data_IF_208838885933
#
_entry.id   IF_208838885933
#
_cell.length_a   1.000
_cell.length_b   1.000
_cell.length_c   1.000
_cell.angle_alpha   90.00
_cell.angle_beta   90.00
_cell.angle_gamma   90.00
#
_symmetry.space_group_name_H-M   'P 1'
#
loop_
_entity.id
_entity.type
_entity.pdbx_description
1 polymer ?
#
# COMPACT_ATOMS: atom_id res chain seq x y z
N UNK A 1 23.28 -3.46 1.73
CA UNK A 1 22.15 -3.96 0.72
C UNK A 1 20.75 -4.05 1.31
N UNK A 2 19.99 -4.00 -0.02
CA UNK A 2 18.69 -4.15 0.61
C UNK A 2 17.56 -5.12 1.54
N UNK A 3 16.94 -4.27 2.39
CA UNK A 3 16.15 -5.46 3.04
C UNK A 3 15.19 -6.15 2.39
N UNK A 4 15.17 -7.19 2.47
CA UNK A 4 14.22 -8.05 1.57
C UNK A 4 13.27 -8.71 2.62
N UNK A 5 12.07 -8.40 2.36
CA UNK A 5 10.69 -9.71 3.26
C UNK A 5 10.00 -9.95 2.12
N UNK A 6 10.32 -11.53 2.74
CA UNK A 6 9.01 -12.21 1.37
C UNK A 6 8.54 -13.34 2.43
N UNK A 7 7.08 -12.97 1.86
CA UNK A 7 6.60 -13.81 3.17
C UNK A 7 5.57 -14.78 2.12
N UNK A 8 5.21 -15.65 2.68
CA UNK A 8 4.11 -16.85 1.88
C UNK A 8 3.35 -17.47 3.04
N UNK A 9 1.85 -16.72 2.16
CA UNK A 9 0.53 -16.93 3.53
C UNK A 9 0.28 -18.52 3.51
N UNK A 10 0.54 -19.53 2.48
CA UNK A 10 0.03 -20.73 2.25
C UNK A 10 0.78 -21.62 3.06
N UNK A 11 2.29 -21.05 3.88
CA UNK A 11 2.74 -21.95 4.41
C UNK A 11 3.29 -21.17 5.98
N UNK A 12 2.57 -20.01 5.88
CA UNK A 12 2.95 -18.87 7.07
C UNK A 12 3.95 -18.52 7.29
N UNK A 13 5.20 -18.93 6.49
CA UNK A 13 6.41 -18.35 7.06
C UNK A 13 7.02 -16.88 6.48
N UNK A 14 7.71 -16.25 6.40
CA UNK A 14 8.60 -15.28 6.07
C UNK A 14 10.18 -15.30 6.34
N UNK A 15 10.71 -14.75 5.91
CA UNK A 15 11.98 -14.40 5.06
C UNK A 15 12.67 -12.75 5.41
N UNK A 16 13.23 -12.66 5.68
CA UNK A 16 13.88 -11.09 5.96
C UNK A 16 15.29 -11.11 5.37
N UNK A 17 15.77 -10.88 4.56
CA UNK A 17 16.98 -11.00 3.89
C UNK A 17 17.64 -9.49 3.50
N UNK A 18 19.12 -9.40 3.80
CA UNK A 18 20.12 -8.15 3.48
C UNK A 18 21.29 -9.28 2.83
N UNK A 19 21.44 -8.72 1.60
CA UNK A 19 22.17 -9.25 0.79
C UNK A 19 22.27 -10.68 0.58
N UNK A 20 22.94 -11.43 0.99
CA UNK A 20 23.26 -12.55 0.98
C UNK A 20 23.24 -13.40 2.57
N UNK A 21 23.00 -12.50 3.70
CA UNK A 21 22.54 -13.03 4.67
C UNK A 21 20.73 -13.55 4.75
N UNK A 22 20.44 -14.11 5.08
CA UNK A 22 18.63 -14.13 5.19
C UNK A 22 18.68 -14.93 6.77
N UNK A 23 17.63 -14.19 7.30
CA UNK A 23 17.03 -14.08 8.76
C UNK A 23 15.82 -15.05 9.06
N UNK A 24 15.38 -16.19 9.18
CA UNK A 24 14.14 -16.43 9.96
C UNK A 24 13.30 -15.43 10.38
N UNK A 25 12.26 -15.35 10.15
CA UNK A 25 11.61 -14.35 11.17
C UNK A 25 11.10 -14.97 12.02
N UNK A 26 11.85 -15.07 13.13
CA UNK A 26 11.81 -15.55 14.45
C UNK A 26 10.45 -14.93 15.58
N UNK A 27 9.21 -16.04 16.18
CA UNK A 27 8.15 -15.76 16.59
C UNK A 27 6.88 -15.21 15.96
N UNK A 28 7.16 -14.74 14.00
CA UNK A 28 6.37 -14.22 13.36
C UNK A 28 6.23 -15.40 12.21
N UNK A 29 4.62 -15.75 12.24
CA UNK A 29 4.24 -16.85 11.37
C UNK A 29 3.76 -16.18 10.67
N UNK A 30 3.42 -16.42 9.69
CA UNK A 30 2.12 -16.07 8.37
C UNK A 30 0.74 -15.93 8.91
N UNK A 31 0.70 -16.56 9.46
CA UNK A 31 -0.72 -16.13 10.46
C UNK A 31 -0.63 -15.29 11.33
N UNK A 32 0.89 -14.25 11.44
CA UNK A 32 0.70 -13.11 12.28
C UNK A 32 0.65 -12.16 11.01
N UNK A 33 0.57 -12.07 9.86
CA UNK A 33 0.18 -10.66 8.69
C UNK A 33 -1.29 -11.11 8.52
N UNK A 34 -1.50 -12.21 8.56
CA UNK A 34 -2.82 -12.79 8.32
C UNK A 34 -4.07 -12.84 9.58
N UNK A 35 -3.04 -12.08 10.94
CA UNK A 35 -4.26 -12.15 12.27
C UNK A 35 -4.11 -11.01 12.66
N UNK A 36 -4.15 -10.09 12.09
CA UNK A 36 -4.76 -8.79 12.28
C UNK A 36 -3.84 -7.80 13.34
N UNK A 37 -1.75 -8.16 13.35
CA UNK A 37 -1.49 -7.72 14.57
C UNK A 37 -1.07 -6.35 13.87
N UNK A 38 -1.01 -6.17 14.76
CA UNK A 38 0.37 -4.15 14.29
C UNK A 38 1.87 -4.68 13.84
N UNK A 39 2.46 -4.36 13.29
CA UNK A 39 3.41 -4.42 12.69
C UNK A 39 4.41 -3.32 12.34
N UNK A 40 5.78 -3.54 12.63
CA UNK A 40 6.43 -2.56 12.51
C UNK A 40 7.56 -2.73 11.37
N UNK A 41 8.00 -1.87 10.54
CA UNK A 41 8.85 -2.70 9.37
C UNK A 41 9.99 -1.28 9.79
N UNK A 42 11.61 -1.74 9.80
CA UNK A 42 12.21 -0.78 10.21
C UNK A 42 13.29 -0.94 8.84
N UNK A 43 14.74 -0.42 8.69
CA UNK A 43 15.12 -0.33 8.07
C UNK A 43 15.08 0.45 6.67
N UNK A 44 16.30 0.51 5.95
CA UNK A 44 16.40 1.30 4.56
C UNK A 44 15.85 0.37 3.36
N UNK A 45 16.00 0.98 2.20
CA UNK A 45 15.40 0.45 1.15
C UNK A 45 15.15 -1.34 1.71
N UNK A 46 13.57 -1.41 2.17
CA UNK A 46 13.39 -2.40 2.65
C UNK A 46 12.26 -2.81 1.75
N UNK A 47 12.07 -4.29 1.21
CA UNK A 47 11.17 -4.79 0.23
C UNK A 47 10.59 -6.48 0.94
N UNK A 48 9.17 -6.28 0.64
CA UNK A 48 8.18 -6.79 0.72
C UNK A 48 7.74 -7.39 -0.51
N UNK A 49 7.83 -8.82 -0.74
CA UNK A 49 7.50 -9.65 -1.98
C UNK A 49 6.25 -10.45 -1.57
N UNK A 50 5.11 -10.04 -2.44
CA UNK A 50 4.02 -11.58 -1.56
C UNK A 50 3.83 -12.26 -2.74
N UNK A 51 4.24 -13.80 -2.30
CA UNK A 51 4.36 -14.71 -3.05
C UNK A 51 2.55 -15.14 -2.67
N UNK A 52 2.02 -15.38 -1.98
CA UNK A 52 0.64 -14.87 -2.00
C UNK A 52 -0.41 -14.03 -1.31
N UNK A 53 -1.53 -14.02 -1.42
CA UNK A 53 -2.48 -12.80 -1.19
C UNK A 53 -2.47 -13.20 0.48
N UNK A 54 -2.29 -11.39 0.89
CA UNK A 54 -2.79 -11.64 2.62
C UNK A 54 -3.72 -11.12 3.08
N UNK A 55 -4.50 -11.33 4.24
CA UNK A 55 -5.90 -11.04 4.84
C UNK A 55 -4.85 -10.47 5.94
N UNK A 56 -4.54 -8.72 6.43
CA UNK A 56 -4.29 -8.51 7.54
C UNK A 56 -5.14 -8.34 8.66
N UNK A 57 -6.65 -8.15 7.94
CA UNK A 57 -8.04 -8.25 9.08
C UNK A 57 -7.95 -6.16 9.84
N UNK A 58 -7.71 -6.25 10.93
CA UNK A 58 -7.60 -5.36 11.74
C UNK A 58 -6.14 -4.52 12.31
N UNK A 59 -5.44 -4.99 12.08
CA UNK A 59 -3.90 -4.83 12.39
C UNK A 59 -3.70 -3.60 11.51
N UNK A 60 -2.73 -3.04 11.79
CA UNK A 60 -1.83 -1.83 11.44
C UNK A 60 -0.55 -2.22 10.65
N UNK A 61 0.16 -1.59 9.36
CA UNK A 61 1.64 -1.45 9.06
C UNK A 61 1.88 -0.48 9.54
N UNK A 62 2.78 -0.24 9.89
CA UNK A 62 3.58 0.90 10.40
C UNK A 62 5.17 0.87 9.78
N UNK A 63 5.36 1.62 8.98
CA UNK A 63 6.53 1.64 7.94
C UNK A 63 7.43 3.08 8.93
N UNK A 64 8.86 3.27 8.71
CA UNK A 64 9.32 3.97 9.62
C UNK A 64 10.48 4.41 8.53
N UNK A 65 10.87 3.54 7.22
CA UNK A 65 11.91 3.77 6.45
C UNK A 65 11.02 3.61 5.35
N UNK A 66 12.03 3.95 3.96
CA UNK A 66 11.54 3.48 2.58
C UNK A 66 11.73 2.35 2.15
N UNK A 67 10.46 1.38 1.96
CA UNK A 67 10.10 0.34 1.71
C UNK A 67 9.48 0.35 0.14
N UNK A 68 9.42 -0.90 -0.55
CA UNK A 68 8.56 -1.36 -1.75
C UNK A 68 7.94 -2.67 -1.28
N UNK A 69 6.58 -2.32 -1.53
CA UNK A 69 5.50 -3.74 -1.33
C UNK A 69 5.21 -4.09 -2.82
N UNK A 70 5.97 -5.33 -3.17
CA UNK A 70 5.38 -5.48 -4.81
C UNK A 70 5.03 -7.51 -4.68
N UNK A 71 4.55 -7.47 -5.66
CA UNK A 71 4.25 -9.06 -6.14
C UNK A 71 4.79 -9.79 -7.43
N UNK A 72 4.72 -10.25 -7.99
CA UNK A 72 5.29 -10.74 -8.93
C UNK A 72 4.01 -11.77 -9.78
N UNK A 73 3.31 -12.04 -8.91
CA UNK A 73 2.12 -13.32 -9.56
C UNK A 73 0.80 -13.10 -9.30
N UNK A 74 0.49 -11.48 -8.57
CA UNK A 74 -0.38 -10.75 -8.91
C UNK A 74 -1.71 -10.99 -7.44
N UNK A 75 -0.94 -11.40 -6.29
CA UNK A 75 -0.92 -11.36 -5.12
C UNK A 75 -1.54 -10.13 -4.69
N UNK A 76 -2.81 -10.28 -3.57
CA UNK A 76 -3.42 -8.90 -3.27
C UNK A 76 -3.51 -8.68 -1.90
N UNK A 77 -3.27 -7.84 -1.34
CA UNK A 77 -3.74 -7.31 0.20
C UNK A 77 -4.60 -6.66 0.95
N UNK A 78 -5.01 -7.40 1.67
CA UNK A 78 -7.10 -6.91 2.35
C UNK A 78 -6.48 -5.99 3.55
N UNK A 79 -7.75 -5.50 4.05
CA UNK A 79 -7.67 -5.36 5.39
C UNK A 79 -7.02 -4.11 5.92
N UNK A 80 -5.46 -3.97 5.51
CA UNK A 80 -4.55 -3.37 6.55
C UNK A 80 -4.88 -1.50 6.67
N UNK A 81 -4.06 -1.51 7.44
CA UNK A 81 -4.25 0.42 8.09
C UNK A 81 -2.86 0.52 7.43
N UNK A 82 -2.26 1.34 6.97
CA UNK A 82 -0.75 1.74 6.75
C UNK A 82 -0.46 2.81 7.42
N UNK A 83 0.97 3.09 8.39
CA UNK A 83 0.87 4.32 8.84
C UNK A 83 2.00 4.48 8.43
N UNK A 84 2.53 5.58 7.70
CA UNK A 84 3.83 5.82 7.30
C UNK A 84 4.77 7.28 7.92
N UNK A 85 5.25 6.76 8.36
CA UNK A 85 6.08 8.25 9.11
C UNK A 85 6.82 9.02 8.07
N UNK A 86 6.95 10.08 8.51
CA UNK A 86 7.19 11.66 7.48
C UNK A 86 8.35 11.40 6.71
N UNK A 87 9.53 10.55 6.77
CA UNK A 87 10.58 10.63 6.06
C UNK A 87 10.60 9.14 5.37
N UNK A 88 9.67 8.10 5.60
CA UNK A 88 9.47 7.16 4.83
C UNK A 88 8.75 7.00 3.55
N UNK A 89 9.53 7.13 2.27
CA UNK A 89 8.39 6.64 0.91
C UNK A 89 8.28 5.47 1.40
N UNK A 90 7.11 4.76 1.19
CA UNK A 90 6.66 3.49 0.72
C UNK A 90 6.00 3.48 -0.99
N UNK A 91 6.42 2.46 -1.40
CA UNK A 91 6.14 1.90 -3.06
C UNK A 91 5.19 0.98 -2.46
N UNK A 92 4.06 1.22 -2.98
CA UNK A 92 3.00 0.11 -2.87
C UNK A 92 2.45 -0.55 -4.00
N UNK A 93 2.63 -1.44 -4.19
CA UNK A 93 2.86 -2.39 -5.87
C UNK A 93 1.76 -3.09 -5.71
N UNK A 94 1.20 -4.00 -4.77
CA UNK A 94 0.06 -4.60 -4.80
C UNK A 94 -1.69 -4.07 -4.51
N UNK A 95 -2.35 -4.84 -5.50
CA UNK A 95 -3.95 -4.38 -5.20
C UNK A 95 -4.70 -4.92 -4.26
N UNK A 96 -5.83 -4.22 -3.80
CA UNK A 96 -7.00 -4.62 -2.66
C UNK A 96 -7.69 -5.37 -3.63
N UNK A 97 -8.80 -5.79 -2.82
CA UNK A 97 -10.11 -6.08 -3.43
C UNK A 97 -11.41 -5.42 -3.05
N UNK A 98 -12.35 -5.77 -3.83
CA UNK A 98 -13.68 -5.15 -3.80
C UNK A 98 -13.69 -5.56 -2.87
N UNK A 99 -14.39 -4.17 -2.23
CA UNK A 99 -15.26 -4.00 -0.73
C UNK A 99 -13.99 -3.56 0.60
N UNK A 100 -13.23 -3.71 0.07
CA UNK A 100 -12.23 -3.47 0.91
C UNK A 100 -11.19 -1.90 0.70
N UNK A 101 -11.21 -1.29 1.90
CA UNK A 101 -10.61 0.12 1.64
C UNK A 101 -9.03 -0.04 2.67
N UNK A 102 -7.90 0.36 1.84
CA UNK A 102 -6.90 0.89 2.08
C UNK A 102 -6.93 1.92 2.97
N UNK A 103 -6.40 1.92 4.52
CA UNK A 103 -6.29 2.86 4.86
C UNK A 103 -4.91 3.68 5.02
N UNK A 104 -4.61 5.15 4.82
CA UNK A 104 -2.98 5.68 5.16
C UNK A 104 -3.40 6.40 5.61
N UNK A 105 -2.66 6.73 7.01
CA UNK A 105 -2.20 7.54 8.22
C UNK A 105 -0.89 8.06 8.69
N UNK A 106 -0.36 9.10 9.12
CA UNK A 106 0.65 9.11 8.86
C UNK A 106 1.07 10.11 8.05
N UNK A 107 2.78 10.83 8.44
CA UNK A 107 2.90 12.28 7.71
C UNK A 107 3.72 11.90 6.43
N UNK A 108 3.73 10.64 5.66
CA UNK A 108 4.91 10.03 5.22
C UNK A 108 4.17 9.79 3.91
N UNK A 109 4.52 9.34 2.48
CA UNK A 109 4.29 9.62 1.35
C UNK A 109 4.50 7.93 1.20
N UNK A 110 2.92 7.66 1.00
CA UNK A 110 2.47 6.22 0.13
C UNK A 110 2.65 6.19 -1.57
N UNK A 111 3.02 5.83 -1.95
CA UNK A 111 3.12 5.65 -3.76
C UNK A 111 2.66 4.42 -4.00
N UNK A 112 1.51 5.03 -5.05
CA UNK A 112 0.58 3.69 -5.44
C UNK A 112 1.17 3.30 -7.21
N UNK A 113 1.69 2.49 -7.15
CA UNK A 113 2.57 1.81 -8.37
C UNK A 113 2.06 0.37 -8.56
N UNK A 114 1.41 -0.29 -8.44
CA UNK A 114 0.27 -1.22 -8.90
C UNK A 114 0.20 -1.22 -10.82
N UNK A 115 -0.55 -2.44 -10.80
CA UNK A 115 -0.55 -2.91 -12.01
C UNK A 115 -1.83 -3.02 -12.77
N UNK A 116 -2.58 -2.73 -13.59
CA UNK A 116 -4.31 -2.70 -13.91
C UNK A 116 -5.23 -2.23 -12.82
N UNK A 117 -6.28 -2.94 -12.96
CA UNK A 117 -7.50 -2.31 -12.42
C UNK A 117 -7.52 -2.57 -10.44
N UNK A 118 -7.13 -1.85 -10.07
CA UNK A 118 -7.14 -1.83 -8.52
C UNK A 118 -8.87 -1.54 -8.41
N UNK A 119 -9.86 -2.72 -7.57
CA UNK A 119 -10.79 -2.83 -6.99
C UNK A 119 -11.43 -2.54 -5.53
N UNK A 120 -10.18 -2.35 -4.99
CA UNK A 120 -9.93 -1.86 -3.77
C UNK A 120 -10.26 -0.19 -3.52
N UNK A 121 -10.22 0.40 -2.49
CA UNK A 121 -11.00 1.73 -2.01
C UNK A 121 -9.71 2.19 -1.44
N UNK A 122 -9.60 3.44 -1.27
CA UNK A 122 -8.60 4.34 0.04
C UNK A 122 -9.41 5.01 0.74
N UNK A 123 -8.35 5.31 2.03
CA UNK A 123 -9.23 6.19 2.71
C UNK A 123 -7.97 7.04 3.53
N UNK A 124 -7.47 8.39 3.16
CA UNK A 124 -6.19 8.98 3.73
C UNK A 124 -6.34 9.82 4.61
N UNK A 125 -6.39 9.78 5.52
CA UNK A 125 -6.16 10.64 7.31
C UNK A 125 -5.59 11.71 7.37
N UNK A 126 -4.02 11.49 6.66
CA UNK A 126 -2.71 12.18 7.15
C UNK A 126 -2.21 11.80 5.64
N UNK A 127 -1.05 13.00 5.96
CA UNK A 127 0.21 12.86 4.33
C UNK A 127 0.12 13.39 3.00
N UNK A 128 0.59 12.30 2.74
CA UNK A 128 0.52 12.62 1.01
C UNK A 128 0.51 10.95 0.53
N UNK A 129 -0.64 10.63 -0.66
CA UNK A 129 -0.97 9.82 -1.42
C UNK A 129 -0.42 9.94 -2.56
N UNK A 130 0.66 9.36 -3.93
CA UNK A 130 0.63 9.73 -5.04
C UNK A 130 -0.14 8.46 -5.90
N UNK A 131 -0.55 8.51 -6.74
CA UNK A 131 -1.57 7.58 -7.78
C UNK A 131 -0.70 7.85 -8.75
N UNK A 132 0.06 6.80 -9.07
CA UNK A 132 0.72 6.31 -10.14
C UNK A 132 0.58 4.91 -10.54
N UNK A 133 -0.75 4.75 -10.62
CA UNK A 133 -0.94 3.32 -11.27
C UNK A 133 -0.76 2.91 -12.77
N UNK A 134 -0.17 1.52 -12.86
CA UNK A 134 -0.06 1.75 -14.41
C UNK A 134 -0.84 0.73 -15.40
N UNK A 135 -1.14 1.09 -16.41
CA UNK A 135 -2.12 0.02 -17.33
C UNK A 135 -1.56 -1.81 -17.19
N UNK A 136 -2.56 -2.64 -17.22
CA UNK A 136 -2.00 -3.19 -17.63
C UNK A 136 -1.65 -3.82 -19.14
N UNK A 137 -1.88 -5.11 -19.74
CA UNK A 137 -1.28 -4.87 -21.13
C UNK A 137 -2.48 -5.09 -22.05
N UNK A 138 -3.93 -5.08 -21.17
CA UNK A 138 -4.74 -4.36 -22.32
C UNK A 138 -5.41 -3.10 -22.14
N UNK A 139 -4.51 -2.11 -21.74
CA UNK A 139 -4.32 -0.63 -21.85
C UNK A 139 -5.69 -0.56 -20.35
N UNK A 140 -5.83 -1.39 -19.29
CA UNK A 140 -6.58 -0.88 -18.33
C UNK A 140 -5.72 -0.50 -16.97
N UNK A 141 -6.42 0.67 -16.55
CA UNK A 141 -5.56 1.55 -15.01
C UNK A 141 -7.32 1.74 -14.13
N UNK A 142 -6.84 1.72 -12.64
CA UNK A 142 -7.37 2.07 -11.78
C UNK A 142 -6.37 2.08 -10.39
N UNK A 143 -5.94 3.25 -9.91
CA UNK A 143 -5.09 2.82 -8.84
C UNK A 143 -6.17 2.49 -7.89
N UNK A 144 -7.47 3.06 -7.63
CA UNK A 144 -8.41 2.95 -6.63
C UNK A 144 -9.76 2.44 -6.86
N UNK A 145 -10.85 1.39 -6.69
CA UNK A 145 -11.96 2.16 -7.31
C UNK A 145 -13.03 3.09 -6.58
N UNK A 146 -12.26 4.03 -5.15
CA UNK A 146 -12.89 5.27 -4.47
C UNK A 146 -11.74 5.72 -3.93
N UNK A 147 -11.82 6.84 -3.55
CA UNK A 147 -10.83 7.38 -2.93
C UNK A 147 -11.42 8.53 -1.52
N UNK A 148 -11.32 8.51 -0.76
CA UNK A 148 -11.81 9.37 0.83
C UNK A 148 -10.88 10.32 1.82
N UNK A 149 -10.87 11.07 0.91
CA UNK A 149 -9.78 12.28 1.66
C UNK A 149 -10.74 13.24 2.99
N UNK A 150 -10.06 12.42 3.92
CA UNK A 150 -10.37 12.69 5.33
C UNK A 150 -9.52 13.76 5.98
N UNK A 151 -9.85 14.67 7.47
CA UNK A 151 -9.27 15.38 7.73
C UNK A 151 -8.51 16.44 7.89
N UNK A 152 -8.54 16.85 6.59
CA UNK A 152 -8.24 18.54 6.21
C UNK A 152 -6.91 18.45 5.98
N UNK A 153 -6.35 17.41 6.28
CA UNK A 153 -4.36 17.41 6.25
C UNK A 153 -4.13 16.52 5.07
N UNK A 154 -4.84 15.75 4.53
CA UNK A 154 -3.77 14.46 3.26
C UNK A 154 -4.00 15.77 1.83
N UNK A 155 -2.92 14.89 1.14
CA UNK A 155 -3.13 15.26 -0.45
C UNK A 155 -2.80 14.20 -1.24
N UNK A 156 -3.75 13.78 -2.03
CA UNK A 156 -3.58 13.28 -3.01
C UNK A 156 -3.23 13.41 -4.31
N UNK A 157 -2.03 13.08 -4.70
CA UNK A 157 -1.59 13.32 -6.08
C UNK A 157 -1.76 12.61 -7.24
N UNK A 158 -2.56 13.01 -8.21
CA UNK A 158 -2.50 12.36 -9.81
C UNK A 158 -1.07 12.25 -10.15
N UNK A 159 -0.54 11.33 -10.37
CA UNK A 159 0.86 11.26 -11.23
C UNK A 159 0.58 10.58 -12.82
N UNK A 160 -0.59 10.16 -13.01
CA UNK A 160 -1.14 9.65 -14.14
C UNK A 160 -2.12 9.97 -14.67
N UNK A 161 -3.20 9.87 -15.59
CA UNK A 161 -4.41 9.88 -16.18
C UNK A 161 -4.90 8.66 -15.27
N UNK A 162 -6.63 8.64 -15.27
CA UNK A 162 -7.60 7.72 -15.49
C UNK A 162 -7.07 6.68 -13.95
N UNK A 163 -6.57 7.10 -12.94
CA UNK A 163 -6.04 6.63 -11.53
C UNK A 163 -7.67 6.41 -10.43
N UNK A 164 -8.30 7.46 -10.65
CA UNK A 164 -9.75 6.72 -10.37
C UNK A 164 -10.50 7.63 -10.29
N UNK A 165 -11.90 6.78 -10.67
CA UNK A 165 -13.15 7.44 -11.26
C UNK A 165 -13.49 9.10 -10.65
N UNK A 166 -13.81 9.95 -11.05
CA UNK A 166 -14.40 11.19 -9.95
C UNK A 166 -15.56 11.15 -9.57
N UNK A 167 -16.59 10.33 -9.71
CA UNK A 167 -17.44 10.04 -9.29
C UNK A 167 -17.49 9.33 -7.73
N UNK A 168 -16.56 8.71 -7.26
CA UNK A 168 -15.78 7.93 -6.26
C UNK A 168 -15.15 8.40 -5.58
N UNK A 169 -14.64 9.48 -5.85
CA UNK A 169 -14.17 10.53 -4.85
C UNK A 169 -15.14 11.28 -3.64
N UNK A 170 -14.66 11.33 -2.59
CA UNK A 170 -15.93 12.20 -1.73
C UNK A 170 -14.34 13.09 -1.04
N UNK A 171 -15.21 13.42 0.09
CA UNK A 171 -14.38 14.04 1.03
C UNK A 171 -15.00 13.73 2.38
N UNK A 172 -13.70 14.44 3.48
CA UNK A 172 -14.33 13.96 4.85
C UNK A 172 -14.80 15.33 5.59
N UNK A 173 -15.25 15.64 6.27
CA UNK A 173 -15.73 17.29 6.96
C UNK A 173 -14.91 17.81 6.78
N UNK A 174 -13.49 17.83 7.34
CA UNK A 174 -12.40 18.92 7.37
C UNK A 174 -11.92 18.53 5.77
N UNK A 175 -12.16 17.90 4.16
CA UNK A 175 -11.47 17.68 3.22
C UNK A 175 -10.48 17.41 3.18
N UNK A 176 -9.93 18.15 2.64
CA UNK A 176 -8.05 17.66 2.05
C UNK A 176 -7.66 18.50 0.89
N UNK A 177 -6.50 17.52 0.43
CA UNK A 177 -6.29 18.19 -1.15
C UNK A 177 -6.26 17.12 -2.16
N UNK A 178 -6.77 17.20 -3.49
CA UNK A 178 -6.43 16.67 -4.51
C UNK A 178 -5.92 17.41 -5.58
N UNK A 179 -4.76 17.40 -5.87
CA UNK A 179 -4.12 18.11 -7.08
C UNK A 179 -4.04 16.65 -8.51
N UNK A 180 -4.20 17.03 -8.76
CA UNK A 180 -4.46 16.86 -10.51
C UNK A 180 -3.24 16.60 -11.20
N UNK A 181 -2.02 17.48 -10.76
CA UNK A 181 -0.60 17.50 -11.23
C UNK A 181 -1.04 17.85 -13.27
N UNK A 182 -1.70 18.11 -13.29
CA UNK A 182 -2.08 18.34 -15.07
C UNK A 182 -2.93 17.10 -15.40
N UNK A 183 -3.04 16.05 -14.46
CA UNK A 183 -3.74 14.46 -15.78
C UNK A 183 -5.33 14.77 -15.33
N UNK A 184 -5.93 13.70 -15.84
CA UNK A 184 -7.42 13.74 -16.42
C UNK A 184 -7.31 12.50 -15.35
N UNK A 185 -8.95 12.75 -14.37
CA UNK A 185 -9.34 12.12 -13.50
C UNK A 185 -9.72 10.71 -14.08
#
# INVERSE_FOLDING_TARGET
>A
APLQWKFDSSTGTGSLKQGSDEYAMHGQKGSDLNAGKNLTFLGHNGQIDLENSVTQGAGSLTFTDDYTVTTSNGSTWTGAGIIVDKDAPVNWQVNGVKGDNLHKIGEGTLVVQGTGVNEGGLKVGDGTVVLNQQADSSGHVQAFSSVNIASGRPTVVLADNQQVNPDNISWGYRGGVLDVNGNDL
#
